data_IF_427616502241
#
_entry.id   IF_427616502241
#
_cell.length_a   1.000
_cell.length_b   1.000
_cell.length_c   1.000
_cell.angle_alpha   90.00
_cell.angle_beta   90.00
_cell.angle_gamma   90.00
#
_symmetry.space_group_name_H-M   'P 1'
#
loop_
_entity.id
_entity.type
_entity.pdbx_description
1 polymer ?
#
# COMPACT_ATOMS: atom_id res chain seq x y z
N UNK A 1 11.82 -33.07 3.85
CA UNK A 1 11.94 -31.89 2.77
C UNK A 1 11.19 -30.41 2.49
N UNK A 2 11.42 -29.68 3.39
CA UNK A 2 9.92 -28.38 3.29
C UNK A 2 10.71 -28.07 1.90
N UNK A 3 9.42 -27.56 1.15
CA UNK A 3 10.09 -26.39 -0.12
C UNK A 3 9.74 -24.70 0.80
N UNK A 4 10.85 -24.42 0.09
CA UNK A 4 11.20 -22.94 0.54
C UNK A 4 9.49 -22.75 -0.39
N UNK A 5 8.63 -21.75 0.82
CA UNK A 5 7.56 -20.93 0.28
C UNK A 5 8.66 -19.84 -0.98
N UNK A 6 7.45 -19.47 -1.94
CA UNK A 6 8.04 -18.69 -2.57
C UNK A 6 7.95 -17.02 -1.87
N UNK A 7 9.54 -16.58 -2.15
CA UNK A 7 10.15 -15.07 -1.55
C UNK A 7 8.89 -14.17 -2.06
N UNK A 8 7.62 -13.71 -1.51
CA UNK A 8 7.19 -12.33 -1.59
C UNK A 8 7.77 -11.22 -1.55
N UNK A 9 7.54 -10.25 -2.03
CA UNK A 9 8.20 -9.07 -2.61
C UNK A 9 7.46 -8.26 -1.03
N UNK A 10 7.06 -8.98 -0.45
CA UNK A 10 6.73 -8.48 1.03
C UNK A 10 8.13 -8.53 2.04
N UNK A 11 8.64 -9.68 1.87
CA UNK A 11 9.82 -10.55 2.51
C UNK A 11 11.04 -9.46 2.51
N UNK A 12 10.96 -8.55 1.48
CA UNK A 12 12.15 -8.06 1.57
C UNK A 12 11.98 -6.57 1.90
N UNK A 13 10.84 -6.11 1.94
CA UNK A 13 10.36 -4.84 2.62
C UNK A 13 10.65 -4.61 3.92
N UNK A 14 11.54 -3.04 3.77
CA UNK A 14 11.74 -2.74 5.23
C UNK A 14 10.40 -2.21 5.70
N UNK A 15 10.46 -2.35 7.18
CA UNK A 15 8.86 -2.56 8.22
C UNK A 15 8.40 -1.43 7.74
N UNK A 16 8.35 0.30 7.80
CA UNK A 16 8.35 1.40 7.20
C UNK A 16 6.87 0.97 6.04
N UNK A 17 7.56 0.47 5.19
CA UNK A 17 7.01 -0.10 4.15
C UNK A 17 5.75 -1.28 3.84
N UNK A 18 6.02 -2.45 4.88
CA UNK A 18 5.20 -3.00 5.10
C UNK A 18 3.89 -2.17 5.99
N UNK A 19 4.26 -1.48 6.92
CA UNK A 19 3.32 -1.36 7.34
C UNK A 19 2.30 -0.16 6.89
N UNK A 20 2.99 0.76 5.85
CA UNK A 20 2.59 1.20 4.72
C UNK A 20 1.42 1.05 3.61
N UNK A 21 1.65 -0.27 3.14
CA UNK A 21 1.10 -1.31 2.20
C UNK A 21 -0.18 -1.71 3.27
N UNK A 22 0.22 -2.12 4.37
CA UNK A 22 -1.07 -2.46 5.29
C UNK A 22 -2.23 -1.64 5.27
N UNK A 23 -1.58 -0.60 5.36
CA UNK A 23 -2.55 0.78 6.00
C UNK A 23 -3.40 1.26 4.28
N UNK A 24 -2.48 0.63 3.10
CA UNK A 24 -3.15 1.12 2.00
C UNK A 24 -3.95 0.23 1.68
N UNK A 25 -4.12 -0.55 2.04
CA UNK A 25 -4.51 -2.64 1.87
C UNK A 25 -6.08 -2.17 2.69
N UNK A 26 -5.93 -1.65 4.23
CA UNK A 26 -7.01 -1.62 4.89
C UNK A 26 -7.76 -0.24 4.29
N UNK A 27 -7.02 0.99 3.91
CA UNK A 27 -7.98 1.66 2.90
C UNK A 27 -8.68 1.27 2.03
N UNK A 28 -8.15 0.43 0.52
CA UNK A 28 -8.84 0.34 -0.19
C UNK A 28 -9.98 -0.78 0.29
N UNK A 29 -9.91 -1.55 1.18
CA UNK A 29 -10.79 -2.17 1.94
C UNK A 29 -12.30 -1.38 2.31
N UNK A 30 -11.84 -0.36 2.72
CA UNK A 30 -13.20 0.50 3.10
C UNK A 30 -13.40 1.35 2.35
N UNK A 31 -12.82 1.74 0.96
CA UNK A 31 -12.91 2.43 -0.53
C UNK A 31 -14.43 1.07 -0.85
N UNK A 32 -14.22 -0.17 -0.72
CA UNK A 32 -14.63 -1.29 -1.46
C UNK A 32 -16.00 -0.96 -0.58
N UNK A 33 -15.56 -1.07 0.59
CA UNK A 33 -17.38 -0.60 1.51
C UNK A 33 -17.74 0.18 1.80
N UNK A 34 -17.36 1.38 0.82
CA UNK A 34 -18.28 2.53 0.56
C UNK A 34 -17.64 3.88 1.37
N UNK A 35 -16.54 3.46 2.01
CA UNK A 35 -16.26 5.13 2.25
C UNK A 35 -15.78 5.82 1.11
N UNK A 36 -15.56 7.15 1.45
CA UNK A 36 -15.09 8.42 0.12
C UNK A 36 -13.34 7.87 -0.10
N UNK A 37 -13.33 7.62 -0.86
CA UNK A 37 -12.16 7.57 -1.63
C UNK A 37 -10.74 8.99 -1.45
N UNK A 38 -11.56 10.04 -1.79
CA UNK A 38 -10.89 10.96 -1.72
C UNK A 38 -10.58 11.47 0.27
N UNK A 39 -11.37 11.14 0.99
CA UNK A 39 -10.82 10.98 2.27
C UNK A 39 -10.30 10.09 2.97
N UNK A 40 -9.89 8.55 2.72
CA UNK A 40 -9.21 7.62 2.54
C UNK A 40 -7.78 7.96 1.73
N UNK A 41 -7.63 8.72 1.05
CA UNK A 41 -6.43 9.39 0.62
C UNK A 41 -5.34 10.12 1.29
N UNK A 42 -6.66 10.79 1.78
CA UNK A 42 -6.16 12.50 2.87
C UNK A 42 -5.59 11.94 4.35
N UNK A 43 -6.13 10.85 4.58
CA UNK A 43 -6.59 9.88 5.70
C UNK A 43 -4.85 9.33 5.59
N UNK A 44 -4.83 8.53 4.66
CA UNK A 44 -3.72 7.39 4.03
C UNK A 44 -2.27 9.06 4.54
N UNK A 45 -2.44 10.37 3.52
CA UNK A 45 -1.21 11.39 3.44
C UNK A 45 -1.05 12.07 4.81
N UNK A 46 -1.99 11.84 5.58
CA UNK A 46 -1.97 12.33 7.16
C UNK A 46 -1.31 11.70 8.16
N UNK A 47 -1.27 9.96 7.56
CA UNK A 47 -0.61 8.95 8.41
C UNK A 47 0.17 8.43 8.38
N UNK A 48 1.14 8.66 7.13
CA UNK A 48 2.50 8.28 6.31
C UNK A 48 3.55 9.43 6.16
N UNK A 49 4.84 9.22 6.52
CA UNK A 49 5.26 10.24 6.16
C UNK A 49 5.73 10.29 4.42
N UNK A 50 5.93 11.78 4.38
CA UNK A 50 5.69 11.87 2.94
C UNK A 50 6.55 11.25 1.55
N UNK A 51 7.53 10.85 2.60
CA UNK A 51 8.68 9.66 1.48
C UNK A 51 8.14 8.65 1.34
N UNK A 52 7.36 8.32 2.11
CA UNK A 52 6.24 6.55 1.88
C UNK A 52 5.30 6.70 0.78
N UNK A 53 4.59 7.70 1.21
CA UNK A 53 3.43 8.29 0.54
C UNK A 53 3.86 8.75 -0.98
N UNK A 54 4.69 9.07 -1.34
CA UNK A 54 5.63 9.30 -2.48
C UNK A 54 5.95 8.01 -3.20
N UNK A 55 6.65 7.14 -2.54
CA UNK A 55 7.14 6.20 -2.94
C UNK A 55 5.89 4.61 -3.54
N UNK A 56 4.35 4.92 -2.57
CA UNK A 56 3.18 4.43 -2.67
C UNK A 56 2.56 4.76 -3.89
N UNK A 57 2.61 6.48 -3.95
CA UNK A 57 1.95 6.74 -4.87
C UNK A 57 2.46 6.36 -6.13
N UNK A 58 3.75 6.86 -6.30
CA UNK A 58 4.37 5.66 -7.64
C UNK A 58 4.72 4.45 -8.12
N UNK A 59 4.18 3.70 -6.85
CA UNK A 59 3.98 1.97 -7.62
C UNK A 59 2.46 1.94 -7.81
N UNK A 60 1.84 2.66 -7.13
CA UNK A 60 0.47 2.56 -7.01
C UNK A 60 -0.26 3.33 -8.91
N UNK A 61 0.42 4.74 -8.87
CA UNK A 61 0.47 5.00 -10.39
C UNK A 61 1.17 4.19 -11.82
N UNK A 62 2.38 3.65 -11.39
CA UNK A 62 2.71 2.63 -12.49
C UNK A 62 1.86 1.68 -12.32
N UNK A 63 1.01 0.79 -11.56
CA UNK A 63 0.06 -0.07 -11.64
C UNK A 63 -1.15 -0.07 -12.30
N UNK A 64 -1.62 0.96 -11.99
CA UNK A 64 -2.86 1.48 -12.77
C UNK A 64 -2.71 2.27 -14.29
N UNK A 65 -1.42 2.69 -14.68
CA UNK A 65 -0.77 3.05 -16.02
C UNK A 65 -0.76 1.55 -16.49
N UNK A 66 -0.86 0.41 -16.43
CA UNK A 66 -0.65 -0.52 -17.26
C UNK A 66 -2.07 -1.77 -17.72
N UNK A 67 -2.88 -0.83 -17.83
CA UNK A 67 -3.75 -0.71 -18.53
C UNK A 67 -4.51 0.18 -19.46
#
# INVERSE_FOLDING_TARGET
MTEPRPHEPEDDMPFAELDARARADAALRRIRDGSDPAREAFDLANTMNDEAVGRLGTRLRRLFRRD
#
